data_IF_139896112554
#
_entry.id   IF_139896112554
#
_cell.length_a   1.000
_cell.length_b   1.000
_cell.length_c   1.000
_cell.angle_alpha   90.00
_cell.angle_beta   90.00
_cell.angle_gamma   90.00
#
_symmetry.space_group_name_H-M   'P 1'
#
loop_
_entity.id
_entity.type
_entity.pdbx_description
1 polymer ?
#
# COMPACT_ATOMS: atom_id res chain seq x y z
N UNK A 1 -22.40 14.23 44.08
CA UNK A 1 -23.43 14.68 44.57
C UNK A 1 -24.60 13.24 44.72
N UNK A 2 -25.18 12.46 45.75
CA UNK A 2 -26.13 11.14 46.09
C UNK A 2 -26.59 10.88 45.17
N UNK A 3 -27.45 9.91 44.87
CA UNK A 3 -28.03 9.06 45.55
C UNK A 3 -28.36 7.60 44.76
N UNK A 4 -28.27 6.44 44.39
CA UNK A 4 -28.32 5.19 45.58
C UNK A 4 -30.31 5.20 45.57
N UNK A 5 -30.27 3.90 45.26
CA UNK A 5 -31.81 3.21 45.78
C UNK A 5 -32.98 2.93 44.99
N UNK A 6 -33.79 1.87 45.00
CA UNK A 6 -33.83 0.42 45.13
C UNK A 6 -35.37 0.39 45.20
N UNK A 7 -35.46 -1.28 44.76
CA UNK A 7 -36.64 -1.75 44.86
C UNK A 7 -37.49 -2.76 43.94
N UNK A 8 -37.25 -4.03 43.80
CA UNK A 8 -38.67 -4.56 43.55
C UNK A 8 -39.60 -4.57 43.82
N UNK A 9 -40.76 -5.49 43.68
CA UNK A 9 -41.59 -6.38 44.35
C UNK A 9 -42.55 -7.22 43.72
N UNK A 10 -42.75 -8.89 43.64
CA UNK A 10 -43.37 -9.44 43.36
C UNK A 10 -44.54 -9.78 42.34
N UNK A 11 -45.35 -11.16 42.43
CA UNK A 11 -45.84 -12.22 42.98
C UNK A 11 -45.55 -14.03 42.31
N UNK A 12 -44.94 -14.95 42.61
CA UNK A 12 -45.58 -15.94 43.43
C UNK A 12 -46.33 -16.68 42.62
N UNK A 13 -46.66 -18.12 42.85
CA UNK A 13 -45.85 -18.86 43.67
C UNK A 13 -46.32 -20.43 42.91
N UNK A 14 -46.13 -21.39 43.45
CA UNK A 14 -45.11 -21.98 44.47
C UNK A 14 -44.43 -23.40 44.60
N UNK A 15 -42.76 -23.80 45.25
CA UNK A 15 -43.23 -24.29 46.70
C UNK A 15 -44.32 -25.57 46.22
N UNK A 16 -43.14 -27.02 46.74
CA UNK A 16 -42.65 -27.06 47.68
C UNK A 16 -40.95 -27.81 48.26
N UNK A 17 -40.84 -27.15 49.74
CA UNK A 17 -39.59 -27.70 49.44
C UNK A 17 -39.01 -28.74 50.98
N UNK A 18 -38.20 -29.42 51.21
CA UNK A 18 -37.68 -29.81 52.35
C UNK A 18 -36.13 -31.06 52.12
N UNK A 19 -34.80 -30.20 52.33
CA UNK A 19 -34.24 -30.12 52.96
C UNK A 19 -33.48 -31.06 53.83
N UNK A 20 -32.48 -31.86 53.50
CA UNK A 20 -30.81 -32.05 54.44
C UNK A 20 -31.41 -33.12 55.47
N UNK A 21 -30.56 -33.90 56.47
CA UNK A 21 -29.54 -34.38 57.16
C UNK A 21 -28.50 -35.78 57.19
N UNK A 22 -26.81 -35.39 57.51
CA UNK A 22 -26.24 -36.09 57.55
C UNK A 22 -25.76 -37.48 58.40
N UNK A 23 -25.33 -38.43 58.35
CA UNK A 23 -24.76 -39.10 59.45
C UNK A 23 -25.11 -40.64 58.67
N UNK A 24 -24.50 -41.71 59.01
CA UNK A 24 -23.55 -42.44 59.44
C UNK A 24 -23.86 -44.01 59.27
N UNK A 25 -22.61 -44.23 59.58
CA UNK A 25 -22.28 -46.04 59.61
C UNK A 25 -22.47 -46.99 58.29
N UNK A 26 -21.23 -48.16 58.51
CA UNK A 26 -20.08 -48.10 58.86
C UNK A 26 -19.49 -49.72 58.57
N UNK A 27 -18.62 -50.02 57.41
CA UNK A 27 -17.99 -51.38 57.68
C UNK A 27 -16.84 -51.30 58.88
N UNK A 28 -17.26 -52.03 59.64
CA UNK A 28 -15.96 -52.68 60.35
C UNK A 28 -16.74 -53.65 61.15
N UNK A 29 -16.44 -54.81 61.15
CA UNK A 29 -16.67 -55.74 62.69
C UNK A 29 -16.87 -56.90 62.57
N UNK A 30 -16.79 -58.38 62.48
CA UNK A 30 -16.68 -59.70 62.61
C UNK A 30 -17.55 -60.24 63.97
N UNK A 31 -18.50 -61.28 63.95
CA UNK A 31 -18.74 -62.44 64.29
C UNK A 31 -19.64 -62.82 64.04
N UNK A 32 -19.57 -64.50 63.35
CA UNK A 32 -19.09 -65.42 64.03
C UNK A 32 -19.24 -67.04 63.68
N UNK A 33 -18.13 -67.64 63.25
CA UNK A 33 -18.19 -69.24 63.02
C UNK A 33 -19.40 -69.96 64.07
N UNK A 34 -19.89 -71.12 63.38
CA UNK A 34 -20.29 -72.33 63.74
C UNK A 34 -21.53 -72.76 63.31
N UNK A 35 -22.04 -74.21 63.32
CA UNK A 35 -22.57 -74.89 63.34
C UNK A 35 -24.13 -75.32 62.45
N UNK A 36 -23.65 -76.64 62.06
CA UNK A 36 -24.74 -77.66 61.67
C UNK A 36 -25.66 -77.33 60.88
N UNK A 37 -25.74 -78.16 59.66
CA UNK A 37 -26.38 -79.56 59.13
C UNK A 37 -27.75 -79.64 59.43
N UNK A 38 -28.60 -80.10 58.30
CA UNK A 38 -29.86 -80.48 57.88
C UNK A 38 -31.01 -79.64 57.36
N UNK A 39 -31.51 -80.18 56.11
CA UNK A 39 -32.32 -81.16 55.44
C UNK A 39 -32.42 -81.06 54.62
N UNK A 40 -32.57 -82.42 54.25
CA UNK A 40 -32.61 -83.18 52.96
C UNK A 40 -33.14 -82.40 51.61
N UNK A 41 -33.52 -83.23 50.60
CA UNK A 41 -34.51 -83.74 49.41
C UNK A 41 -34.44 -82.76 48.24
N UNK A 42 -34.26 -82.58 46.93
CA UNK A 42 -34.63 -83.24 46.38
C UNK A 42 -33.40 -84.00 44.72
N UNK A 43 -33.60 -85.43 44.83
CA UNK A 43 -33.08 -85.70 43.60
C UNK A 43 -33.60 -85.44 42.11
N UNK A 44 -32.53 -85.21 41.23
CA UNK A 44 -32.90 -85.52 39.79
C UNK A 44 -31.45 -85.88 39.15
N UNK A 45 -31.27 -86.97 38.25
CA UNK A 45 -29.88 -87.30 38.11
C UNK A 45 -29.74 -86.89 36.63
N UNK A 46 -28.97 -86.44 35.54
CA UNK A 46 -27.89 -86.90 34.74
C UNK A 46 -29.01 -86.61 33.00
N UNK A 47 -28.62 -85.28 32.43
CA UNK A 47 -28.39 -85.38 31.17
C UNK A 47 -27.33 -84.56 30.48
N UNK A 48 -27.27 -85.50 29.69
CA UNK A 48 -25.73 -85.07 28.42
C UNK A 48 -25.61 -84.00 28.41
N UNK A 49 -24.29 -83.24 28.01
CA UNK A 49 -24.12 -82.59 26.99
C UNK A 49 -24.61 -81.13 26.73
N UNK A 50 -24.15 -79.87 27.48
CA UNK A 50 -24.62 -78.55 27.46
C UNK A 50 -23.44 -78.18 26.88
N UNK A 51 -23.23 -78.27 25.29
CA UNK A 51 -21.67 -77.52 24.91
C UNK A 51 -22.18 -75.91 25.48
N UNK A 52 -20.74 -75.29 25.88
CA UNK A 52 -21.16 -74.13 26.90
C UNK A 52 -20.07 -73.16 26.42
N UNK A 53 -20.27 -72.43 25.13
CA UNK A 53 -20.24 -71.45 24.58
C UNK A 53 -20.52 -70.13 25.53
N UNK A 54 -19.63 -69.05 25.93
CA UNK A 54 -20.32 -68.17 26.44
C UNK A 54 -20.06 -68.96 28.04
N UNK A 55 -19.03 -70.55 28.41
CA UNK A 55 -19.00 -70.23 29.94
C UNK A 55 -17.78 -69.53 30.84
N UNK A 56 -17.41 -68.85 29.98
CA UNK A 56 -15.86 -67.78 30.10
C UNK A 56 -14.84 -68.68 30.60
N UNK A 57 -14.41 -69.35 29.28
CA UNK A 57 -13.38 -70.49 29.96
C UNK A 57 -12.83 -70.90 28.07
N UNK A 58 -12.16 -70.88 27.86
CA UNK A 58 -11.81 -71.60 26.50
C UNK A 58 -11.55 -73.34 26.48
N UNK A 59 -12.67 -74.30 25.84
CA UNK A 59 -12.44 -75.44 26.40
C UNK A 59 -12.30 -76.15 25.02
N UNK A 60 -11.50 -77.14 25.01
CA UNK A 60 -11.01 -78.16 24.26
C UNK A 60 -12.33 -78.20 22.67
N UNK A 61 -11.74 -77.55 21.84
CA UNK A 61 -12.66 -77.58 20.63
C UNK A 61 -13.57 -76.16 19.66
N UNK A 62 -13.23 -75.43 21.22
CA UNK A 62 -13.67 -74.12 20.79
C UNK A 62 -12.64 -73.30 20.24
N UNK A 63 -12.93 -72.00 19.02
CA UNK A 63 -12.29 -70.98 18.67
C UNK A 63 -11.96 -69.88 19.18
N UNK A 64 -13.08 -69.30 20.48
CA UNK A 64 -12.54 -68.25 21.57
C UNK A 64 -14.53 -69.12 22.45
N UNK A 65 -14.51 -68.16 23.39
CA UNK A 65 -15.70 -68.26 24.44
C UNK A 65 -15.70 -66.91 25.12
N UNK A 66 -17.06 -66.39 24.54
CA UNK A 66 -17.30 -65.33 25.47
C UNK A 66 -16.88 -63.58 25.13
N UNK A 67 -16.02 -63.35 26.02
CA UNK A 67 -15.05 -62.56 25.73
C UNK A 67 -13.29 -63.28 25.20
N UNK A 68 -13.44 -64.19 25.36
CA UNK A 68 -11.65 -64.49 25.43
C UNK A 68 -12.10 -65.38 24.00
N UNK A 69 -11.01 -64.40 22.85
CA UNK A 69 -10.90 -64.31 21.52
C UNK A 69 -9.79 -65.44 21.38
N UNK A 70 -9.57 -65.99 22.78
CA UNK A 70 -7.84 -67.21 22.59
C UNK A 70 -6.48 -66.40 21.38
N UNK A 71 -6.42 -64.85 22.04
CA UNK A 71 -5.53 -64.24 21.25
C UNK A 71 -5.74 -63.71 19.78
N UNK A 72 -6.71 -64.14 19.45
CA UNK A 72 -7.49 -63.43 17.58
C UNK A 72 -7.68 -62.25 18.29
N UNK A 73 -7.81 -61.60 16.91
CA UNK A 73 -8.20 -60.23 16.78
C UNK A 73 -8.29 -60.16 15.15
N UNK A 74 -8.97 -58.90 14.51
CA UNK A 74 -9.43 -59.01 13.14
C UNK A 74 -8.11 -59.16 12.09
N UNK A 75 -6.76 -58.18 12.64
CA UNK A 75 -5.90 -58.58 11.88
C UNK A 75 -5.48 -60.04 11.56
N UNK A 76 -5.70 -60.97 12.82
CA UNK A 76 -5.17 -62.19 12.57
C UNK A 76 -6.15 -63.45 12.20
N UNK A 77 -6.91 -62.54 11.56
CA UNK A 77 -7.76 -63.21 10.89
C UNK A 77 -7.66 -62.42 9.30
N UNK A 78 -6.97 -61.73 8.93
CA UNK A 78 -6.65 -61.07 7.33
C UNK A 78 -8.26 -59.84 7.22
N UNK A 79 -8.17 -59.15 8.53
CA UNK A 79 -9.60 -57.99 8.64
C UNK A 79 -8.52 -56.99 9.34
N UNK A 80 -9.40 -56.24 9.07
CA UNK A 80 -9.15 -54.83 9.91
C UNK A 80 -9.68 -54.72 11.11
N UNK A 81 -9.71 -53.00 12.17
CA UNK A 81 -10.15 -52.94 13.17
C UNK A 81 -10.25 -54.31 14.41
N UNK A 82 -11.22 -53.64 15.40
CA UNK A 82 -11.16 -54.35 17.15
C UNK A 82 -12.72 -55.11 16.91
N UNK A 83 -13.36 -54.97 15.87
CA UNK A 83 -14.86 -55.35 16.17
C UNK A 83 -14.99 -57.02 16.44
N UNK A 84 -13.92 -57.81 16.70
CA UNK A 84 -13.30 -59.44 16.35
C UNK A 84 -14.73 -59.71 17.90
N UNK A 85 -15.49 -60.82 17.39
CA UNK A 85 -15.91 -61.33 18.99
C UNK A 85 -16.76 -62.61 18.44
N UNK A 86 -17.00 -63.18 19.57
CA UNK A 86 -17.23 -64.55 19.83
C UNK A 86 -18.86 -64.86 19.24
N UNK A 87 -19.10 -65.60 18.36
CA UNK A 87 -20.62 -66.16 18.32
C UNK A 87 -21.07 -67.00 19.52
N UNK A 88 -22.55 -67.49 19.38
CA UNK A 88 -22.92 -68.39 20.25
C UNK A 88 -22.89 -69.73 19.94
N UNK A 89 -21.89 -70.28 18.68
CA UNK A 89 -21.56 -71.57 18.51
C UNK A 89 -19.77 -71.60 18.70
N UNK A 90 -19.43 -70.76 19.02
CA UNK A 90 -18.00 -70.84 19.56
C UNK A 90 -17.00 -70.31 18.48
N UNK A 91 -17.78 -69.67 17.34
CA UNK A 91 -16.96 -69.16 16.17
C UNK A 91 -16.31 -67.82 16.15
N UNK A 92 -15.54 -67.73 15.67
CA UNK A 92 -15.06 -66.09 15.04
C UNK A 92 -15.83 -65.31 14.32
N UNK A 93 -16.85 -64.58 14.89
CA UNK A 93 -17.88 -63.22 14.09
C UNK A 93 -17.06 -62.07 14.00
N UNK A 94 -16.32 -62.16 12.83
CA UNK A 94 -15.58 -61.04 11.81
C UNK A 94 -16.89 -60.14 11.18
N UNK A 95 -17.87 -60.30 11.30
CA UNK A 95 -18.83 -59.30 10.76
C UNK A 95 -18.73 -57.49 11.29
N UNK A 96 -18.61 -57.70 12.30
CA UNK A 96 -18.30 -56.38 12.94
C UNK A 96 -16.12 -56.02 12.31
N UNK A 97 -15.28 -56.64 12.25
CA UNK A 97 -14.09 -56.82 11.52
C UNK A 97 -14.29 -55.69 10.05
N UNK A 98 -13.62 -54.56 10.03
CA UNK A 98 -13.32 -53.73 9.36
C UNK A 98 -13.10 -54.64 7.80
N UNK A 99 -13.68 -55.15 6.68
CA UNK A 99 -12.62 -55.95 5.53
C UNK A 99 -11.67 -55.26 5.38
N UNK A 100 -10.74 -55.87 4.55
CA UNK A 100 -9.13 -55.87 4.17
C UNK A 100 -9.29 -54.76 3.23
N UNK A 101 -8.76 -53.37 3.02
CA UNK A 101 -8.88 -52.90 2.45
C UNK A 101 -8.17 -52.77 1.12
N UNK A 102 -8.36 -53.39 -0.09
CA UNK A 102 -8.19 -54.00 -1.22
C UNK A 102 -7.91 -53.37 -2.49
N UNK A 103 -7.77 -51.85 -1.81
CA UNK A 103 -6.91 -51.17 -3.19
C UNK A 103 -7.12 -51.46 -4.35
N UNK A 104 -7.65 -50.79 -5.42
CA UNK A 104 -7.42 -51.18 -6.60
C UNK A 104 -8.45 -52.23 -7.28
N UNK A 105 -9.27 -52.63 -6.47
CA UNK A 105 -10.52 -53.80 -6.49
C UNK A 105 -11.85 -52.93 -7.66
N UNK A 106 -11.31 -51.56 -7.91
CA UNK A 106 -12.57 -51.31 -8.73
C UNK A 106 -13.91 -50.58 -8.08
N UNK A 107 -13.69 -50.72 -6.26
CA UNK A 107 -15.33 -50.36 -5.95
C UNK A 107 -14.36 -49.39 -4.32
N UNK A 108 -15.10 -48.45 -4.60
CA UNK A 108 -14.79 -47.67 -3.21
C UNK A 108 -15.78 -48.57 -1.92
N UNK A 109 -14.80 -48.95 -0.74
CA UNK A 109 -14.92 -49.70 0.40
C UNK A 109 -15.34 -48.63 1.67
N UNK A 110 -16.31 -49.22 2.37
CA UNK A 110 -15.93 -48.40 3.58
C UNK A 110 -14.77 -48.09 4.26
N UNK A 111 -14.43 -47.02 4.34
CA UNK A 111 -13.03 -46.97 4.74
C UNK A 111 -11.88 -46.16 3.87
N UNK A 112 -12.36 -45.91 2.84
CA UNK A 112 -11.22 -46.25 1.66
C UNK A 112 -12.10 -44.73 1.09
N UNK A 113 -10.51 -43.79 0.81
CA UNK A 113 -10.96 -42.52 -0.03
C UNK A 113 -10.75 -42.50 -0.70
N UNK A 114 -10.10 -43.28 -2.01
CA UNK A 114 -10.27 -43.67 -3.39
C UNK A 114 -9.55 -45.35 -3.91
N UNK A 115 -10.46 -45.66 -4.93
CA UNK A 115 -9.91 -46.95 -5.36
C UNK A 115 -9.53 -46.89 -6.83
N UNK A 116 -8.13 -47.12 -7.46
CA UNK A 116 -7.74 -47.17 -8.32
C UNK A 116 -8.07 -45.90 -9.16
N UNK A 117 -9.08 -45.77 -10.56
CA UNK A 117 -9.69 -44.55 -11.04
C UNK A 117 -10.76 -44.28 -10.25
N UNK A 118 -11.24 -45.04 -9.31
CA UNK A 118 -12.72 -44.49 -8.94
C UNK A 118 -12.30 -43.03 -7.06
N UNK A 119 -12.04 -42.02 -7.91
CA UNK A 119 -11.48 -41.18 -6.74
C UNK A 119 -12.72 -40.62 -5.92
N UNK A 120 -13.94 -41.36 -5.78
CA UNK A 120 -15.18 -40.80 -5.17
C UNK A 120 -15.48 -39.15 -5.34
N UNK A 121 -15.22 -38.63 -6.35
CA UNK A 121 -15.21 -37.28 -7.24
C UNK A 121 -14.35 -36.26 -6.60
N UNK A 122 -13.35 -36.89 -6.14
CA UNK A 122 -12.12 -35.93 -5.66
C UNK A 122 -11.12 -35.63 -6.92
N UNK A 123 -10.74 -34.17 -6.91
CA UNK A 123 -9.54 -33.44 -7.48
C UNK A 123 -9.02 -32.83 -7.36
N UNK A 124 -7.74 -32.29 -7.93
CA UNK A 124 -7.01 -32.04 -7.18
C UNK A 124 -7.39 -30.52 -6.91
N UNK A 125 -8.69 -29.39 -7.82
CA UNK A 125 -9.57 -28.36 -7.21
C UNK A 125 -10.09 -28.63 -6.27
N UNK A 126 -10.70 -30.21 -5.73
CA UNK A 126 -11.47 -30.10 -4.55
C UNK A 126 -10.69 -30.14 -3.34
N UNK A 127 -9.50 -30.52 -3.82
CA UNK A 127 -8.66 -30.53 -2.60
C UNK A 127 -7.66 -28.96 -2.29
N UNK A 128 -7.88 -28.35 -3.09
CA UNK A 128 -7.44 -26.55 -3.33
C UNK A 128 -5.85 -26.50 -4.04
N UNK A 129 -5.75 -27.47 -4.98
CA UNK A 129 -4.75 -27.40 -5.95
C UNK A 129 -5.44 -26.99 -7.41
N UNK A 130 -4.22 -26.40 -7.97
CA UNK A 130 -5.00 -26.35 -9.55
C UNK A 130 -4.18 -27.54 -10.47
N UNK A 131 -4.92 -27.81 -11.74
CA UNK A 131 -4.59 -28.75 -12.96
C UNK A 131 -5.50 -30.38 -12.53
N UNK A 132 -5.03 -30.93 -13.23
CA UNK A 132 -5.38 -32.44 -13.09
C UNK A 132 -4.80 -33.81 -13.07
N UNK A 133 -5.16 -34.36 -12.36
CA UNK A 133 -3.87 -35.29 -12.16
C UNK A 133 -3.91 -35.90 -10.80
N UNK A 134 -5.04 -35.80 -9.72
CA UNK A 134 -5.07 -36.67 -8.61
C UNK A 134 -5.30 -38.39 -8.70
N UNK A 135 -4.16 -38.81 -8.01
CA UNK A 135 -4.44 -40.48 -8.05
C UNK A 135 -4.49 -41.28 -6.68
N UNK A 136 -4.92 -42.40 -7.16
CA UNK A 136 -5.03 -43.31 -5.53
C UNK A 136 -4.10 -44.28 -5.52
N UNK A 137 -3.13 -44.31 -4.77
CA UNK A 137 -2.35 -45.35 -4.61
C UNK A 137 -2.66 -46.76 -3.80
N UNK A 138 -1.38 -47.37 -3.69
CA UNK A 138 -1.19 -48.89 -3.24
C UNK A 138 -2.42 -48.48 -1.50
N UNK A 139 -2.52 -47.74 -0.96
CA UNK A 139 -3.12 -47.90 0.46
C UNK A 139 -4.69 -46.66 0.40
N UNK A 140 -4.90 -46.64 -0.95
CA UNK A 140 -6.37 -46.22 -1.00
C UNK A 140 -6.03 -44.04 -0.54
N UNK A 141 -4.84 -44.35 -0.54
CA UNK A 141 -4.75 -42.77 -0.47
C UNK A 141 -4.64 -41.86 -2.00
N UNK A 142 -4.94 -40.79 -1.60
CA UNK A 142 -5.01 -39.79 -2.72
C UNK A 142 -3.25 -39.55 -3.05
N UNK A 143 -2.73 -40.12 -4.05
CA UNK A 143 -1.16 -39.33 -4.47
C UNK A 143 -1.81 -37.66 -5.29
N UNK A 144 -0.80 -37.06 -4.45
CA UNK A 144 -1.52 -35.39 -4.85
C UNK A 144 0.03 -34.92 -5.49
N UNK A 145 0.79 -36.00 -5.76
CA UNK A 145 2.16 -35.67 -6.51
C UNK A 145 2.18 -34.29 -7.81
N UNK A 146 1.46 -35.19 -8.34
CA UNK A 146 0.69 -34.13 -9.31
C UNK A 146 -0.23 -32.62 -9.49
N UNK A 147 -0.94 -32.87 -8.46
CA UNK A 147 -1.30 -31.68 -7.74
C UNK A 147 -1.16 -30.32 -7.14
N UNK A 148 0.27 -30.86 -6.82
CA UNK A 148 1.13 -30.18 -5.73
C UNK A 148 2.22 -29.31 -6.64
N UNK A 149 2.73 -30.40 -7.93
CA UNK A 149 3.41 -29.62 -9.11
C UNK A 149 2.62 -28.95 -9.42
N UNK A 150 1.21 -28.85 -9.75
CA UNK A 150 0.77 -27.70 -10.52
C UNK A 150 0.31 -26.37 -9.34
N UNK A 151 0.47 -26.60 -8.17
CA UNK A 151 0.76 -25.12 -7.25
C UNK A 151 -0.87 -25.05 -6.54
N UNK A 152 -0.67 -24.09 -5.73
CA UNK A 152 -1.90 -23.59 -5.57
C UNK A 152 -1.63 -22.31 -5.05
N UNK A 153 -3.46 -21.41 -4.40
CA UNK A 153 -2.84 -20.29 -4.01
C UNK A 153 -2.52 -20.47 -2.63
N UNK A 154 -1.49 -19.50 -2.07
CA UNK A 154 -1.17 -19.50 -0.78
C UNK A 154 0.34 -20.24 -0.41
N UNK A 155 0.74 -20.49 -1.53
CA UNK A 155 2.28 -21.48 -1.31
C UNK A 155 3.25 -20.64 -2.07
N UNK A 156 3.41 -19.03 -1.62
CA UNK A 156 4.16 -18.38 -1.90
C UNK A 156 4.85 -18.58 -3.33
N UNK A 157 4.06 -18.91 -4.24
CA UNK A 157 5.09 -19.04 -5.93
C UNK A 157 4.13 -18.70 -6.59
N UNK A 158 3.89 -17.56 -7.48
CA UNK A 158 2.66 -17.20 -8.31
C UNK A 158 3.05 -18.28 -9.47
N UNK A 159 2.04 -19.42 -9.38
CA UNK A 159 1.82 -20.12 -10.78
C UNK A 159 0.55 -20.45 -11.18
N UNK A 160 0.59 -21.49 -12.06
CA UNK A 160 -1.19 -21.93 -12.52
C UNK A 160 -1.63 -20.20 -12.89
N UNK A 161 -3.04 -20.46 -12.68
CA UNK A 161 -3.66 -19.07 -12.98
C UNK A 161 -4.14 -17.62 -12.05
N UNK A 162 -2.70 -17.93 -10.82
CA UNK A 162 -2.55 -16.75 -10.19
C UNK A 162 -1.91 -15.35 -10.59
N UNK A 163 -2.58 -14.02 -9.94
CA UNK A 163 -1.79 -12.93 -10.36
C UNK A 163 -0.91 -12.88 -9.19
N UNK A 164 -1.24 -13.09 -8.01
CA UNK A 164 0.01 -13.30 -6.75
C UNK A 164 -0.08 -13.85 -5.95
N UNK A 165 0.30 -14.30 -5.16
CA UNK A 165 0.62 -15.11 -4.18
C UNK A 165 1.09 -14.70 -2.56
N UNK A 166 0.70 -14.38 -1.77
CA UNK A 166 0.70 -14.14 -0.38
C UNK A 166 1.36 -12.81 -0.93
N UNK A 167 2.62 -12.43 -0.50
CA UNK A 167 3.39 -10.93 -0.56
C UNK A 167 4.10 -11.08 -1.82
N UNK A 168 4.24 -11.88 -2.83
CA UNK A 168 4.68 -12.44 -4.19
C UNK A 168 3.36 -11.91 -5.10
N UNK A 169 4.06 -10.17 -5.20
CA UNK A 169 2.62 -9.40 -6.27
C UNK A 169 3.35 -9.62 -7.54
N UNK A 170 4.31 -10.22 -7.88
CA UNK A 170 4.50 -10.47 -9.36
C UNK A 170 5.38 -8.95 -9.58
N UNK A 171 6.07 -7.99 -8.94
CA UNK A 171 6.69 -7.09 -9.17
C UNK A 171 5.13 -5.61 -9.77
N UNK A 172 4.24 -6.44 -9.64
CA UNK A 172 2.86 -5.07 -9.59
C UNK A 172 3.13 -4.49 -8.42
N UNK A 173 2.97 -3.12 -8.47
CA UNK A 173 3.02 -1.85 -7.51
C UNK A 173 1.36 -1.02 -8.13
N UNK A 174 1.05 -0.45 -7.61
CA UNK A 174 0.07 0.44 -7.68
C UNK A 174 0.57 1.56 -8.69
N UNK A 175 1.56 2.22 -8.79
CA UNK A 175 2.30 2.69 -9.98
C UNK A 175 2.19 2.06 -11.27
N UNK A 176 2.47 1.21 -11.23
CA UNK A 176 3.15 0.36 -12.75
C UNK A 176 1.68 -0.20 -12.96
N UNK A 177 0.74 -0.13 -12.15
CA UNK A 177 -0.34 -0.14 -12.49
C UNK A 177 -1.55 0.74 -13.30
N UNK A 178 -0.91 2.09 -13.22
CA UNK A 178 -1.20 3.22 -13.53
C UNK A 178 -2.60 3.84 -12.20
N UNK A 179 -2.37 2.82 -11.03
CA UNK A 179 -3.18 3.40 -10.36
C UNK A 179 -2.83 4.03 -8.96
N UNK A 180 -2.21 5.17 -9.30
CA UNK A 180 -1.43 5.97 -8.28
C UNK A 180 -0.32 4.97 -6.69
N UNK A 181 -0.55 5.79 -5.87
CA UNK A 181 0.53 5.09 -4.32
C UNK A 181 -0.52 4.61 -3.93
N UNK A 182 0.16 3.64 -3.01
CA UNK A 182 -0.66 2.78 -1.91
C UNK A 182 0.29 1.77 -2.14
N UNK A 183 -0.44 0.28 -1.07
CA UNK A 183 0.22 -0.95 -1.40
C UNK A 183 -0.63 -1.97 -2.17
N UNK A 184 -0.39 -2.53 -2.97
CA UNK A 184 -1.05 -3.81 -3.47
C UNK A 184 -1.19 -5.00 -2.46
N UNK A 185 -2.35 -5.31 -2.36
CA UNK A 185 -2.56 -7.02 -1.47
C UNK A 185 -3.00 -7.82 -1.94
N UNK A 186 -2.26 -9.36 -1.95
CA UNK A 186 -3.19 -10.37 -2.07
C UNK A 186 -4.03 -11.40 -1.96
N UNK A 187 -5.20 -11.32 -2.65
CA UNK A 187 -6.38 -11.80 -1.97
C UNK A 187 -6.22 -13.43 -1.71
N UNK A 188 -7.49 -14.16 -0.91
CA UNK A 188 -7.51 -15.25 -0.70
C UNK A 188 -7.59 -15.92 -2.00
N UNK A 189 -8.07 -15.19 -2.51
CA UNK A 189 -8.24 -16.24 -4.37
C UNK A 189 -7.54 -15.98 -5.02
N UNK A 190 -5.69 -15.59 -5.19
CA UNK A 190 -4.84 -14.91 -5.52
C UNK A 190 -4.98 -14.46 -7.03
N UNK A 191 -5.60 -13.68 -6.90
CA UNK A 191 -6.10 -11.70 -7.36
C UNK A 191 -5.31 -10.84 -6.49
N UNK A 192 -5.15 -9.94 -7.44
CA UNK A 192 -4.20 -8.59 -6.90
C UNK A 192 -5.95 -7.82 -6.36
N UNK A 193 -5.58 -6.96 -4.93
CA UNK A 193 -6.43 -6.07 -4.33
C UNK A 193 -6.01 -5.20 -4.64
N UNK A 194 -6.32 -4.53 -5.13
CA UNK A 194 -5.89 -2.68 -5.69
C UNK A 194 -6.58 -1.67 -4.85
N UNK A 195 -7.61 -2.11 -3.81
CA UNK A 195 -8.64 -1.08 -3.11
C UNK A 195 -7.78 -0.59 -2.01
N UNK A 196 -6.36 -0.65 -1.71
CA UNK A 196 -5.45 0.61 -0.80
C UNK A 196 -4.84 1.04 -2.31
N UNK A 197 -4.85 1.06 -3.72
CA UNK A 197 -4.14 1.86 -4.58
C UNK A 197 -5.23 3.11 -4.32
N UNK A 198 -4.67 4.43 -4.60
CA UNK A 198 -5.09 5.86 -4.33
C UNK A 198 -4.29 6.66 -4.87
N UNK A 199 -4.80 7.75 -5.58
CA UNK A 199 -4.06 8.84 -6.66
C UNK A 199 -3.69 9.63 -5.32
N UNK A 200 -2.15 10.05 -5.57
CA UNK A 200 -1.53 10.83 -5.00
C UNK A 200 -2.18 12.07 -4.70
N UNK A 201 -2.78 12.45 -2.95
CA UNK A 201 -2.94 13.96 -2.96
C UNK A 201 -2.23 15.18 -3.25
N UNK A 202 -3.08 15.92 -4.01
CA UNK A 202 -2.20 17.33 -4.19
C UNK A 202 -2.94 18.30 -2.66
N UNK A 203 -2.06 18.15 -1.52
CA UNK A 203 -1.61 19.01 -0.12
C UNK A 203 -2.77 19.94 -0.36
N UNK A 204 -3.30 20.95 -1.36
CA UNK A 204 -3.54 22.33 -1.62
C UNK A 204 -4.27 22.70 -1.97
N UNK A 205 -5.03 21.69 -3.79
CA UNK A 205 -5.53 22.07 -4.45
C UNK A 205 -7.56 22.16 -4.23
N UNK A 206 -7.46 21.93 -2.41
CA UNK A 206 -9.00 22.00 -2.34
C UNK A 206 -9.93 20.80 -2.65
N UNK A 207 -9.47 19.58 -3.18
CA UNK A 207 -10.19 18.59 -3.51
C UNK A 207 -9.26 17.35 -2.81
N UNK A 208 -10.42 16.58 -2.67
CA UNK A 208 -10.08 15.19 -2.26
C UNK A 208 -9.55 14.21 -3.55
N UNK A 209 -8.28 14.34 -4.11
CA UNK A 209 -7.59 13.92 -5.31
C UNK A 209 -8.30 12.38 -5.41
N UNK A 210 -7.87 11.91 -4.19
CA UNK A 210 -7.35 10.33 -3.70
C UNK A 210 -8.76 9.42 -3.64
N UNK A 211 -9.77 10.14 -3.02
CA UNK A 211 -10.84 9.58 -3.34
C UNK A 211 -10.98 9.45 -1.51
N UNK A 212 -10.31 9.48 -0.75
CA UNK A 212 -10.77 9.17 1.09
C UNK A 212 -11.50 9.74 1.52
N UNK A 213 -11.84 11.08 1.78
CA UNK A 213 -12.93 12.13 1.82
C UNK A 213 -12.11 12.90 3.08
N UNK A 214 -10.82 12.94 3.11
CA UNK A 214 -9.85 13.90 3.66
C UNK A 214 -9.22 14.81 2.46
N UNK A 215 -9.24 16.00 2.70
CA UNK A 215 -8.74 16.86 1.67
C UNK A 215 -7.20 18.08 1.87
N UNK A 216 -6.73 17.87 1.03
CA UNK A 216 -5.36 18.42 0.92
C UNK A 216 -4.53 18.26 2.92
N UNK A 217 -4.24 19.43 3.70
CA UNK A 217 -4.00 18.71 5.17
C UNK A 217 -4.63 18.08 5.73
N UNK A 218 -5.73 17.81 5.99
CA UNK A 218 -6.53 16.87 6.67
C UNK A 218 -6.59 15.67 6.09
N UNK A 219 -5.83 15.19 5.03
CA UNK A 219 -5.30 14.11 4.66
C UNK A 219 -3.92 13.67 5.36
N UNK A 220 -3.76 12.32 6.12
CA UNK A 220 -2.97 11.71 6.27
C UNK A 220 -1.37 11.09 5.50
N UNK A 221 -1.87 11.45 4.12
CA UNK A 221 -0.99 11.33 2.83
C UNK A 221 -0.28 12.97 2.73
N UNK A 222 -0.67 13.83 2.85
CA UNK A 222 -0.54 15.30 3.01
C UNK A 222 0.37 15.61 4.23
N UNK A 223 0.46 14.78 5.20
CA UNK A 223 1.45 14.94 6.66
C UNK A 223 2.43 15.25 6.58
N UNK A 224 3.30 15.21 5.32
CA UNK A 224 4.81 15.42 5.31
C UNK A 224 5.17 16.35 4.33
N UNK A 225 4.03 16.86 3.80
CA UNK A 225 3.50 18.08 2.75
C UNK A 225 4.44 18.94 3.71
N UNK A 226 5.50 20.10 3.29
CA UNK A 226 5.35 21.08 3.68
C UNK A 226 4.32 22.79 3.56
N UNK A 227 3.37 21.91 2.16
CA UNK A 227 2.51 23.09 2.06
C UNK A 227 1.53 22.67 3.38
N UNK A 228 1.68 21.70 4.29
CA UNK A 228 0.63 21.15 5.45
C UNK A 228 1.33 22.50 6.82
N UNK A 229 2.55 22.84 6.49
CA UNK A 229 3.01 23.69 7.63
C UNK A 229 3.25 25.34 7.63
N UNK A 230 3.50 25.69 8.47
CA UNK A 230 3.98 27.29 8.26
C UNK A 230 4.34 27.19 6.73
N UNK A 231 3.51 27.27 5.38
CA UNK A 231 4.39 27.69 3.86
C UNK A 231 4.94 28.86 3.71
N UNK A 232 6.42 29.02 3.91
CA UNK A 232 7.26 29.95 3.83
C UNK A 232 7.79 30.41 2.12
N UNK A 233 7.55 31.77 2.14
CA UNK A 233 8.42 32.54 1.01
C UNK A 233 9.47 33.32 1.44
N UNK A 234 10.32 34.16 0.27
CA UNK A 234 11.14 34.63 0.48
C UNK A 234 10.51 35.99 -0.13
N UNK A 235 10.70 37.33 1.02
CA UNK A 235 10.38 38.93 0.73
C UNK A 235 11.40 39.10 0.20
N UNK A 236 11.50 40.18 -0.10
CA UNK A 236 12.63 41.34 -0.92
C UNK A 236 12.08 42.41 -0.89
N UNK A 237 12.63 43.65 0.13
CA UNK A 237 11.66 44.44 0.61
C UNK A 237 12.67 45.80 0.38
N UNK A 238 13.81 45.63 0.41
CA UNK A 238 14.76 46.99 -0.02
C UNK A 238 15.74 47.15 -1.34
N UNK A 239 15.71 48.28 -1.93
CA UNK A 239 16.87 48.52 -3.08
C UNK A 239 17.89 47.63 -3.41
N UNK A 240 18.57 46.50 -2.40
CA UNK A 240 19.70 45.94 -2.64
C UNK A 240 19.49 44.45 -2.14
N UNK A 241 18.58 43.70 -1.60
CA UNK A 241 18.47 42.27 -1.90
C UNK A 241 17.88 41.84 -2.73
N UNK A 242 18.95 40.35 -2.94
CA UNK A 242 19.31 39.58 -3.87
C UNK A 242 19.51 38.31 -3.59
N UNK A 243 18.33 36.77 -3.73
CA UNK A 243 19.46 35.81 -3.88
C UNK A 243 20.48 35.46 -5.05
N UNK A 244 21.48 35.25 -4.35
CA UNK A 244 22.85 34.75 -5.81
C UNK A 244 22.72 33.05 -5.59
N UNK A 245 22.27 32.79 -7.29
CA UNK A 245 22.82 31.67 -7.57
C UNK A 245 23.57 31.12 -8.28
N UNK A 246 23.94 29.77 -8.65
CA UNK A 246 25.00 29.42 -9.89
C UNK A 246 24.66 30.17 -11.24
N UNK A 247 25.59 29.41 -11.98
CA UNK A 247 25.33 30.22 -13.74
C UNK A 247 23.63 29.43 -14.25
N UNK A 248 23.33 30.20 -15.21
CA UNK A 248 21.94 29.85 -15.63
C UNK A 248 22.65 28.04 -16.52
N UNK A 249 24.08 28.16 -17.29
CA UNK A 249 24.45 26.70 -17.70
C UNK A 249 24.18 25.89 -16.71
N UNK A 250 24.56 26.04 -15.38
CA UNK A 250 24.51 24.92 -13.99
C UNK A 250 23.11 24.48 -13.37
N UNK A 251 22.67 25.40 -13.42
CA UNK A 251 20.93 25.32 -13.20
C UNK A 251 19.89 24.63 -13.83
N UNK A 252 20.49 24.86 -15.46
CA UNK A 252 19.58 24.38 -16.77
C UNK A 252 20.50 22.84 -17.12
N UNK A 253 21.70 22.47 -16.81
CA UNK A 253 22.46 21.53 -17.08
C UNK A 253 22.98 21.31 -18.78
N UNK A 254 22.75 22.71 -18.99
CA UNK A 254 22.78 22.87 -20.76
C UNK A 254 24.13 23.65 -20.87
N UNK A 255 25.08 23.69 -21.77
CA UNK A 255 25.95 24.10 -22.59
C UNK A 255 26.36 23.27 -23.43
N UNK A 256 25.77 24.44 -24.66
CA UNK A 256 25.84 25.76 -24.63
C UNK A 256 23.82 25.77 -24.39
N UNK A 257 23.39 26.71 -23.66
CA UNK A 257 21.85 26.71 -23.20
C UNK A 257 21.00 27.27 -24.27
N UNK A 258 20.66 25.92 -24.76
CA UNK A 258 19.56 26.25 -26.07
C UNK A 258 18.21 25.98 -26.03
N UNK A 259 17.83 25.32 -24.92
CA UNK A 259 16.48 24.83 -24.07
C UNK A 259 16.46 25.27 -22.94
N UNK A 260 15.74 25.59 -22.23
CA UNK A 260 15.13 25.19 -20.50
C UNK A 260 13.53 25.64 -20.47
N UNK A 261 13.04 25.30 -19.63
CA UNK A 261 12.49 26.24 -18.62
C UNK A 261 12.35 26.67 -17.35
N UNK A 262 11.50 27.92 -17.37
CA UNK A 262 12.05 28.28 -15.42
C UNK A 262 10.32 28.56 -15.38
N UNK A 263 10.08 28.11 -13.83
CA UNK A 263 8.99 28.47 -12.88
C UNK A 263 9.21 29.22 -11.56
N UNK A 264 8.31 29.92 -11.48
CA UNK A 264 8.41 30.58 -9.89
C UNK A 264 7.00 31.25 -9.69
N UNK A 265 6.57 31.20 -8.23
CA UNK A 265 5.65 31.91 -8.25
C UNK A 265 6.00 33.31 -7.39
N UNK A 266 4.97 34.38 -8.04
CA UNK A 266 5.56 36.11 -7.41
C UNK A 266 4.30 36.70 -7.14
N UNK A 267 4.45 37.61 -5.81
CA UNK A 267 3.66 38.09 -5.53
C UNK A 267 4.44 39.75 -5.55
N UNK A 268 3.84 41.00 -6.20
CA UNK A 268 4.87 42.05 -6.07
C UNK A 268 3.33 42.99 -4.98
N UNK A 269 4.81 43.20 -4.20
CA UNK A 269 4.33 44.17 -3.08
C UNK A 269 4.84 45.80 -3.10
N UNK A 270 3.54 46.60 -3.31
CA UNK A 270 3.47 48.19 -3.64
C UNK A 270 3.81 48.42 -4.95
N UNK A 271 4.24 49.47 -5.30
CA UNK A 271 4.64 50.41 -6.16
C UNK A 271 5.87 50.04 -6.67
N UNK A 272 5.85 48.54 -7.81
CA UNK A 272 7.16 48.22 -8.66
C UNK A 272 7.75 49.35 -9.55
N UNK A 273 9.24 49.47 -9.47
CA UNK A 273 10.23 49.91 -10.26
C UNK A 273 10.14 49.57 -11.88
N UNK A 274 10.08 50.72 -12.05
CA UNK A 274 10.21 50.11 -13.74
C UNK A 274 11.04 49.77 -14.40
N UNK A 275 11.06 47.97 -15.02
CA UNK A 275 12.23 47.29 -14.72
C UNK A 275 12.08 46.50 -13.45
N UNK A 276 11.61 46.32 -12.58
CA UNK A 276 11.84 45.36 -11.77
C UNK A 276 11.67 43.78 -12.05
N UNK A 277 13.15 43.48 -11.58
CA UNK A 277 13.28 42.12 -11.97
C UNK A 277 12.88 40.83 -11.23
N UNK A 278 12.08 40.28 -10.82
CA UNK A 278 12.11 39.11 -9.77
C UNK A 278 13.20 37.92 -10.06
N UNK A 279 13.69 38.00 -11.58
CA UNK A 279 14.98 36.80 -11.57
C UNK A 279 15.83 37.22 -13.29
N UNK A 280 16.52 36.53 -13.58
CA UNK A 280 17.56 37.35 -14.15
C UNK A 280 19.15 36.78 -14.20
N UNK A 281 19.68 36.79 -15.42
CA UNK A 281 21.22 36.86 -15.42
C UNK A 281 21.52 37.60 -16.57
N UNK A 282 22.61 38.49 -16.29
CA UNK A 282 23.28 38.99 -17.65
C UNK A 282 24.96 39.41 -17.27
N UNK A 283 25.28 39.75 -17.82
CA UNK A 283 26.80 40.34 -17.90
C UNK A 283 27.24 41.52 -17.74
N UNK A 284 26.09 42.09 -18.38
CA UNK A 284 26.31 43.54 -17.97
C UNK A 284 24.75 44.57 -18.61
N UNK A 285 24.73 45.83 -17.92
CA UNK A 285 23.43 46.14 -17.66
C UNK A 285 22.43 47.01 -18.49
N UNK A 286 22.92 46.64 -19.50
CA UNK A 286 21.93 46.84 -20.96
C UNK A 286 21.04 45.58 -21.19
N UNK A 287 21.34 44.59 -20.54
CA UNK A 287 20.24 43.13 -21.13
C UNK A 287 20.27 42.61 -22.22
N UNK A 288 21.50 42.95 -23.14
CA UNK A 288 21.59 42.49 -24.37
C UNK A 288 22.14 41.35 -24.40
N UNK A 289 22.98 40.44 -23.33
CA UNK A 289 22.79 39.08 -22.79
C UNK A 289 21.85 38.05 -22.06
N UNK A 290 22.16 37.16 -21.96
CA UNK A 290 21.22 36.39 -20.84
C UNK A 290 20.32 36.17 -20.64
N UNK A 291 19.43 35.70 -20.20
CA UNK A 291 17.86 36.21 -19.95
C UNK A 291 17.18 36.58 -18.34
N UNK A 292 15.98 37.16 -18.34
CA UNK A 292 15.16 37.37 -17.62
C UNK A 292 13.87 37.78 -17.75
N UNK A 293 13.23 37.75 -16.40
CA UNK A 293 11.93 38.58 -16.11
C UNK A 293 11.87 39.75 -15.90
N UNK A 294 11.00 40.44 -16.43
CA UNK A 294 11.04 41.93 -15.30
C UNK A 294 9.22 42.31 -15.65
N UNK A 295 9.21 43.24 -14.85
CA UNK A 295 7.84 44.10 -14.81
C UNK A 295 7.60 45.43 -15.80
N UNK A 296 6.66 45.63 -16.26
CA UNK A 296 6.75 46.21 -17.43
C UNK A 296 5.87 47.73 -16.86
N UNK A 297 6.26 49.03 -17.38
CA UNK A 297 5.31 50.11 -16.94
C UNK A 297 3.96 50.04 -17.29
N UNK A 298 3.34 48.85 -17.62
CA UNK A 298 1.94 48.14 -18.21
C UNK A 298 1.37 46.99 -17.22
N UNK A 299 2.29 47.08 -15.99
CA UNK A 299 2.13 46.21 -15.21
C UNK A 299 1.56 44.91 -15.75
N UNK A 300 2.73 44.12 -17.15
CA UNK A 300 2.46 43.21 -17.76
C UNK A 300 4.53 42.33 -17.34
N UNK A 301 4.31 41.38 -17.44
CA UNK A 301 5.63 40.77 -17.21
C UNK A 301 6.00 40.25 -18.26
N UNK A 302 7.43 40.00 -18.70
CA UNK A 302 8.21 39.87 -19.88
C UNK A 302 9.33 39.29 -19.59
N UNK A 303 9.42 37.99 -20.20
CA UNK A 303 10.16 37.00 -20.48
C UNK A 303 11.28 37.08 -22.04
N UNK A 304 12.98 37.54 -21.39
CA UNK A 304 13.24 37.78 -22.42
C UNK A 304 14.82 36.93 -22.43
N UNK A 305 15.18 36.60 -23.72
CA UNK A 305 16.24 35.85 -23.89
C UNK A 305 17.38 36.71 -24.66
N UNK A 306 18.39 36.79 -24.77
CA UNK A 306 19.81 37.93 -25.03
C UNK A 306 19.09 39.08 -24.91
N UNK A 307 18.17 39.91 -25.54
CA UNK A 307 17.77 41.18 -25.44
C UNK A 307 16.48 41.31 -25.03
N UNK A 308 16.57 42.43 -23.99
CA UNK A 308 14.52 42.28 -23.22
C UNK A 308 14.18 42.88 -24.33
N UNK A 309 14.28 43.67 -25.22
CA UNK A 309 13.60 44.69 -26.18
C UNK A 309 12.52 43.78 -27.28
N UNK A 310 13.66 42.93 -27.35
CA UNK A 310 13.15 42.40 -29.31
C UNK A 310 13.15 41.03 -29.42
N UNK A 311 13.93 40.40 -28.32
CA UNK A 311 13.22 38.48 -28.24
C UNK A 311 13.42 38.13 -27.23
N UNK A 312 11.41 38.05 -26.87
CA UNK A 312 11.29 38.33 -25.31
C UNK A 312 9.39 37.43 -25.80
N UNK A 313 8.80 37.02 -25.23
CA UNK A 313 7.38 36.91 -25.00
C UNK A 313 6.82 38.09 -24.01
N UNK A 314 5.62 38.62 -24.03
CA UNK A 314 5.05 39.12 -23.39
C UNK A 314 3.56 38.76 -22.46
N UNK A 315 3.32 39.18 -21.23
CA UNK A 315 1.62 38.04 -20.43
C UNK A 315 0.80 39.29 -21.07
N UNK A 316 -0.29 38.88 -21.16
CA UNK A 316 -1.85 39.74 -21.95
C UNK A 316 -2.31 40.22 -20.59
N UNK A 317 -2.11 39.72 -19.20
CA UNK A 317 -3.01 40.03 -18.15
C UNK A 317 -2.17 40.99 -17.37
N UNK A 318 -2.77 41.90 -17.45
CA UNK A 318 -2.17 42.97 -16.04
C UNK A 318 -2.21 42.47 -14.70
N UNK A 319 -1.09 42.70 -14.21
CA UNK A 319 -0.61 41.89 -12.99
C UNK A 319 -1.19 43.25 -11.80
N UNK A 320 -1.79 42.43 -10.45
CA UNK A 320 -2.01 42.95 -9.65
C UNK A 320 -1.25 43.02 -8.32
N UNK A 321 -1.22 43.98 -7.67
CA UNK A 321 -0.51 43.87 -6.24
C UNK A 321 -0.94 42.62 -5.44
N UNK A 322 -0.34 42.57 -4.24
CA UNK A 322 -1.15 41.36 -3.30
C UNK A 322 -1.42 40.30 -3.55
N UNK A 323 -1.03 40.31 -4.79
CA UNK A 323 -1.88 38.84 -5.52
C UNK A 323 -0.71 37.67 -6.15
N UNK A 324 -0.75 36.30 -5.64
CA UNK A 324 0.28 35.42 -6.43
C UNK A 324 0.08 35.68 -7.54
N UNK A 325 0.93 35.18 -8.53
CA UNK A 325 1.04 34.71 -9.81
C UNK A 325 1.73 33.65 -10.16
N UNK A 326 1.66 32.44 -10.49
CA UNK A 326 2.48 31.61 -11.15
C UNK A 326 2.95 32.10 -12.63
N UNK A 327 4.16 32.10 -12.29
CA UNK A 327 4.90 32.55 -13.52
C UNK A 327 5.92 31.36 -14.43
N UNK A 328 5.76 31.21 -15.91
CA UNK A 328 6.53 30.32 -16.09
C UNK A 328 7.06 30.87 -17.34
N UNK A 329 8.55 30.72 -17.97
CA UNK A 329 9.38 31.35 -19.15
C UNK A 329 9.85 29.57 -19.78
N UNK A 330 9.47 29.29 -20.54
CA UNK A 330 9.82 28.07 -21.56
C UNK A 330 10.80 28.94 -22.97
N UNK A 331 11.91 28.26 -22.81
CA UNK A 331 13.02 28.26 -24.20
C UNK A 331 13.26 27.18 -25.17
N UNK A 332 13.36 27.33 -26.28
CA UNK A 332 13.57 26.17 -27.23
C UNK A 332 13.94 26.75 -28.79
N UNK A 333 15.55 26.65 -28.55
CA UNK A 333 15.87 27.16 -30.06
C UNK A 333 15.78 27.02 -31.34
N UNK A 334 15.42 25.46 -31.14
CA UNK A 334 15.44 24.39 -32.22
C UNK A 334 13.87 24.41 -32.89
N UNK A 335 12.90 24.63 -32.26
CA UNK A 335 11.46 24.97 -32.07
C UNK A 335 11.36 25.66 -33.80
N UNK A 336 10.25 24.98 -34.16
CA UNK A 336 9.72 26.00 -35.49
C UNK A 336 9.73 27.33 -35.24
N UNK A 337 8.51 28.34 -34.70
CA UNK A 337 8.24 29.38 -33.97
C UNK A 337 8.05 29.13 -32.22
N UNK A 338 7.52 30.25 -31.78
CA UNK A 338 7.44 30.26 -30.50
C UNK A 338 8.60 29.76 -29.37
N UNK A 339 9.63 30.42 -29.75
CA UNK A 339 11.04 29.61 -29.19
C UNK A 339 11.05 29.88 -27.88
N UNK A 340 10.29 31.26 -27.50
CA UNK A 340 10.13 31.99 -26.29
C UNK A 340 8.88 32.02 -25.85
N UNK A 341 8.48 31.26 -24.76
CA UNK A 341 7.06 31.39 -24.42
C UNK A 341 6.59 31.92 -22.87
N UNK A 342 5.72 32.66 -22.74
CA UNK A 342 5.37 32.67 -21.33
C UNK A 342 4.12 32.32 -20.88
N UNK A 343 3.73 31.98 -19.89
CA UNK A 343 3.01 31.25 -19.37
C UNK A 343 2.17 31.79 -18.11
N UNK A 344 0.75 32.50 -17.54
CA UNK A 344 1.25 32.92 -16.28
C UNK A 344 -0.53 32.43 -15.74
N UNK A 345 -0.53 31.80 -14.32
CA UNK A 345 -1.29 30.69 -13.83
C UNK A 345 -2.04 29.84 -14.67
N UNK A 346 -0.71 29.09 -14.95
CA UNK A 346 -1.01 27.89 -15.70
C UNK A 346 -1.67 27.82 -17.65
N UNK A 347 -1.51 29.37 -17.97
CA UNK A 347 -2.09 29.52 -18.77
C UNK A 347 -1.15 30.56 -20.04
N UNK A 348 -1.07 30.07 -21.14
CA UNK A 348 -0.04 30.51 -21.87
C UNK A 348 -0.61 31.54 -22.45
N UNK A 349 0.41 32.84 -22.61
CA UNK A 349 -0.29 34.22 -22.76
C UNK A 349 0.57 34.97 -23.64
N UNK A 350 2.11 34.71 -24.12
CA UNK A 350 2.46 35.66 -25.23
C UNK A 350 3.64 34.39 -25.84
N UNK A 351 4.27 34.59 -26.92
CA UNK A 351 5.29 33.94 -27.08
C UNK A 351 6.20 35.18 -27.89
N UNK A 352 7.33 34.80 -28.27
CA UNK A 352 8.51 35.43 -29.51
C UNK A 352 9.50 34.45 -29.96
N UNK A 353 10.41 34.76 -30.77
CA UNK A 353 11.06 34.08 -31.54
C UNK A 353 12.60 34.40 -31.45
N UNK A 354 13.30 33.22 -31.39
CA UNK A 354 14.65 33.61 -31.26
C UNK A 354 15.35 31.84 -31.71
N UNK A 355 16.31 31.90 -32.38
CA UNK A 355 16.63 30.61 -32.75
C UNK A 355 18.16 30.67 -32.46
N UNK A 356 18.95 30.75 -31.43
CA UNK A 356 20.07 31.14 -31.08
C UNK A 356 20.20 30.73 -29.62
N UNK A 357 21.93 30.08 -28.95
CA UNK A 357 21.39 29.95 -27.91
C UNK A 357 21.70 30.90 -27.11
N UNK A 358 21.37 31.05 -25.51
CA UNK A 358 21.52 31.94 -25.25
C UNK A 358 23.21 32.38 -24.64
N UNK A 359 23.06 33.99 -24.66
CA UNK A 359 24.71 34.62 -24.98
C UNK A 359 24.95 34.51 -23.27
N UNK A 360 26.23 34.74 -22.95
CA UNK A 360 26.61 34.92 -21.02
C UNK A 360 25.60 33.81 -20.25
N UNK A 361 25.54 32.47 -21.05
CA UNK A 361 24.94 31.43 -19.70
C UNK A 361 25.55 30.96 -18.50
N UNK A 362 26.89 31.60 -18.77
CA UNK A 362 27.83 31.46 -17.29
C UNK A 362 27.85 32.70 -16.18
N UNK A 363 26.33 33.57 -16.88
CA UNK A 363 26.11 35.00 -15.69
C UNK A 363 25.54 34.21 -14.58
N UNK A 364 25.86 34.64 -13.58
CA UNK A 364 24.98 34.25 -11.74
C UNK A 364 23.70 34.61 -12.40
N UNK A 365 22.72 33.76 -11.91
CA UNK A 365 21.35 33.53 -12.31
C UNK A 365 21.33 34.62 -10.43
N UNK A 366 20.35 36.03 -10.60
CA UNK A 366 19.90 36.02 -9.25
C UNK A 366 18.39 36.47 -9.18
N UNK A 367 17.75 36.05 -7.97
CA UNK A 367 16.45 36.17 -7.72
C UNK A 367 16.28 37.83 -7.12
N UNK A 368 15.27 38.60 -7.50
CA UNK A 368 14.98 39.70 -6.61
C UNK A 368 15.64 40.56 -7.17
N UNK A 369 16.38 40.53 -7.84
CA UNK A 369 16.94 42.06 -8.26
C UNK A 369 17.90 41.76 -9.42
N UNK A 370 18.01 42.05 -10.95
CA UNK A 370 18.97 42.00 -11.83
C UNK A 370 19.88 43.55 -12.10
N UNK A 371 20.76 43.37 -11.68
CA UNK A 371 21.97 44.51 -11.90
C UNK A 371 21.32 46.06 -11.49
N UNK A 372 20.98 46.39 -10.62
CA UNK A 372 20.28 47.62 -9.61
C UNK A 372 18.63 47.45 -10.28
N UNK A 373 18.25 46.70 -10.36
CA UNK A 373 16.69 46.53 -10.90
C UNK A 373 15.85 45.83 -10.28
N UNK A 374 16.22 46.28 -8.85
CA UNK A 374 14.97 45.58 -8.03
C UNK A 374 14.03 45.04 -7.99
N UNK A 375 13.23 44.36 -7.24
CA UNK A 375 11.59 44.06 -7.36
C UNK A 375 11.57 44.18 -5.64
N UNK A 376 9.87 44.25 -5.78
CA UNK A 376 9.73 44.35 -4.24
C UNK A 376 8.48 43.86 -3.86
N UNK A 377 8.60 42.25 -3.45
CA UNK A 377 7.82 41.37 -2.98
C UNK A 377 8.29 40.02 -3.04
N UNK A 378 7.21 39.11 -2.87
CA UNK A 378 7.33 37.75 -2.45
C UNK A 378 7.94 37.08 -3.92
N UNK A 379 8.86 35.78 -3.31
CA UNK A 379 9.03 34.92 -4.29
C UNK A 379 9.27 33.39 -3.67
N UNK A 380 8.23 32.57 -4.55
CA UNK A 380 8.08 31.34 -3.85
C UNK A 380 8.42 30.15 -5.42
N UNK A 381 8.68 28.94 -4.83
CA UNK A 381 8.86 27.69 -5.12
C UNK A 381 8.95 27.63 -7.29
N UNK A 382 10.58 28.10 -6.95
CA UNK A 382 11.84 28.49 -8.17
C UNK A 382 12.11 26.78 -8.83
N UNK A 383 11.51 26.63 -10.19
CA UNK A 383 12.33 25.36 -11.16
C UNK A 383 12.50 25.82 -11.72
N UNK A 384 13.76 24.86 -12.42
CA UNK A 384 14.70 24.79 -13.46
C UNK A 384 14.64 23.53 -14.15
N UNK A 385 13.96 23.60 -15.88
CA UNK A 385 14.33 22.51 -15.94
C UNK A 385 14.95 22.70 -17.11
N UNK A 386 16.09 21.42 -18.36
CA UNK A 386 16.70 20.97 -18.83
C UNK A 386 16.08 21.21 -20.28
N UNK A 387 14.66 21.72 -20.57
CA UNK A 387 13.82 21.14 -21.30
C UNK A 387 12.92 22.22 -21.57
N UNK A 388 12.29 22.53 -22.47
CA UNK A 388 11.24 23.53 -22.80
C UNK A 388 10.19 22.56 -22.38
N UNK A 389 9.58 22.95 -21.39
CA UNK A 389 7.66 22.36 -20.60
C UNK A 389 6.48 22.47 -21.59
N UNK A 390 5.70 21.56 -21.63
CA UNK A 390 4.64 21.77 -22.54
C UNK A 390 3.60 22.52 -22.20
N UNK A 391 2.29 23.18 -22.18
CA UNK A 391 1.19 23.56 -22.12
C UNK A 391 1.31 22.40 -21.18
N UNK A 392 0.66 21.49 -21.08
CA UNK A 392 0.16 20.77 -20.66
C UNK A 392 0.72 20.61 -18.82
N UNK A 393 2.24 20.52 -18.96
CA UNK A 393 2.93 20.63 -17.83
C UNK A 393 2.96 21.65 -17.15
N UNK A 394 2.77 22.99 -17.70
CA UNK A 394 2.82 24.22 -16.90
C UNK A 394 1.65 24.48 -16.40
N UNK A 395 0.76 24.19 -17.07
CA UNK A 395 -0.84 23.96 -16.76
C UNK A 395 -0.87 22.77 -15.20
N UNK A 396 -0.46 21.72 -15.31
CA UNK A 396 -0.05 20.85 -14.02
C UNK A 396 0.67 21.61 -12.91
N UNK A 397 1.61 22.19 -13.16
CA UNK A 397 2.86 22.30 -12.29
C UNK A 397 1.76 23.81 -11.39
N UNK A 398 0.52 24.60 -12.31
CA UNK A 398 0.14 25.80 -11.32
C UNK A 398 -1.09 25.13 -10.41
N UNK A 399 -1.50 23.75 -10.64
CA UNK A 399 -1.97 23.32 -9.93
C UNK A 399 -3.62 24.04 -9.36
N UNK A 400 -4.50 24.34 -10.21
CA UNK A 400 -5.48 25.24 -9.77
C UNK A 400 -5.24 26.46 -8.97
N UNK A 401 -3.90 27.18 -8.51
CA UNK A 401 -3.45 28.04 -7.66
C UNK A 401 -2.28 27.11 -6.47
N UNK A 402 -2.42 26.26 -6.20
CA UNK A 402 -1.97 25.84 -5.10
C UNK A 402 -0.43 25.05 -5.73
N UNK A 403 1.00 25.37 -5.18
CA UNK A 403 1.84 24.83 -5.59
C UNK A 403 2.00 23.56 -5.36
N UNK A 404 2.72 22.36 -6.38
CA UNK A 404 3.20 21.07 -6.23
C UNK A 404 4.44 21.02 -6.09
N UNK A 405 4.46 20.07 -5.19
CA UNK A 405 6.31 19.12 -5.28
C UNK A 405 6.60 19.18 -6.56
N UNK A 406 7.71 19.63 -6.86
CA UNK A 406 8.50 19.51 -8.65
C UNK A 406 9.06 18.31 -7.99
N UNK A 407 9.39 17.33 -7.52
CA UNK A 407 10.48 16.59 -7.03
C UNK A 407 9.55 15.19 -7.47
N UNK A 408 9.01 15.24 -8.15
CA UNK A 408 7.58 13.67 -8.42
C UNK A 408 6.65 14.23 -9.45
N UNK A 409 6.89 13.13 -10.30
CA UNK A 409 5.42 13.45 -11.18
C UNK A 409 4.19 12.62 -10.63
N UNK A 410 3.28 14.15 -10.98
CA UNK A 410 1.60 14.14 -10.77
C UNK A 410 1.00 14.51 -11.99
N UNK A 411 0.10 13.23 -12.38
CA UNK A 411 -0.52 13.70 -13.62
C UNK A 411 -0.28 14.00 -14.59
N UNK A 412 -0.37 15.30 -15.30
CA UNK A 412 0.14 15.91 -17.07
C UNK A 412 1.45 16.36 -16.32
N UNK A 413 1.73 16.53 -15.07
CA UNK A 413 3.37 16.69 -14.63
C UNK A 413 4.11 15.50 -14.22
N UNK A 414 5.24 15.54 -15.20
CA UNK A 414 5.82 13.79 -15.80
C UNK A 414 7.47 14.59 -16.35
N UNK A 415 8.24 15.29 -15.14
CA UNK A 415 9.16 16.35 -15.69
C UNK A 415 10.25 16.04 -14.50
N UNK A 416 9.83 15.72 -13.48
CA UNK A 416 10.55 15.46 -12.08
C UNK A 416 12.14 14.97 -12.52
N UNK A 417 12.27 14.11 -13.38
CA UNK A 417 13.27 13.32 -14.13
C UNK A 417 14.09 14.55 -15.05
N UNK A 418 13.64 15.93 -15.26
CA UNK A 418 14.57 17.21 -16.45
C UNK A 418 14.31 18.21 -15.50
N UNK A 419 14.06 18.47 -14.04
CA UNK A 419 14.03 19.20 -13.01
C UNK A 419 15.83 19.15 -12.58
N UNK A 420 16.61 20.47 -12.69
CA UNK A 420 17.44 20.85 -12.73
C UNK A 420 18.39 21.58 -11.29
N UNK A 421 16.86 22.27 -11.03
CA UNK A 421 17.62 23.00 -9.80
C UNK A 421 16.33 23.35 -9.47
N UNK A 422 15.64 23.36 -7.81
CA UNK A 422 14.47 23.45 -7.33
C UNK A 422 14.89 24.11 -5.86
N UNK A 423 13.90 25.67 -5.42
CA UNK A 423 14.12 26.42 -4.65
C UNK A 423 12.70 26.55 -4.09
N UNK A 424 12.30 26.12 -2.84
CA UNK A 424 11.13 26.59 -2.11
C UNK A 424 10.94 27.46 -1.39
N UNK A 425 11.94 28.84 -1.45
CA UNK A 425 12.38 29.74 -0.99
C UNK A 425 11.21 30.26 0.50
N UNK A 426 12.28 29.65 1.30
CA UNK A 426 11.85 29.40 2.72
C UNK A 426 11.45 28.10 3.35
N UNK A 427 10.74 26.85 2.44
CA UNK A 427 10.15 26.16 3.34
C UNK A 427 11.17 25.00 3.59
N UNK A 428 11.66 25.10 4.73
CA UNK A 428 12.57 23.96 5.36
C UNK A 428 13.74 25.02 5.01
N UNK A 429 14.16 25.97 4.59
CA UNK A 429 15.27 26.77 4.89
C UNK A 429 15.97 27.71 6.02
N UNK A 430 17.16 28.17 6.25
CA UNK A 430 17.93 28.85 6.98
C UNK A 430 18.80 30.05 6.47
N UNK A 431 18.50 31.01 6.65
CA UNK A 431 19.30 31.99 5.99
C UNK A 431 20.91 32.21 6.59
N UNK A 432 21.43 32.45 5.74
CA UNK A 432 21.06 33.78 4.26
C UNK A 432 21.40 32.42 2.99
N UNK A 433 21.18 30.60 3.18
CA UNK A 433 21.55 29.74 2.34
C UNK A 433 19.57 29.48 2.44
N UNK A 434 19.45 29.29 0.65
CA UNK A 434 18.08 28.90 0.81
C UNK A 434 18.79 27.12 -0.51
N UNK A 435 18.17 26.25 0.01
CA UNK A 435 18.38 25.18 -0.28
C UNK A 435 18.09 24.92 -2.04
N UNK A 436 18.82 23.74 -2.53
CA UNK A 436 18.20 23.43 -4.10
C UNK A 436 18.16 21.82 -3.48
N UNK A 437 16.92 21.55 -3.87
CA UNK A 437 16.36 20.22 -3.58
C UNK A 437 16.20 19.42 -4.89
N UNK A 438 16.64 20.10 -5.59
CA UNK A 438 17.16 19.02 -6.81
C UNK A 438 18.23 18.67 -7.39
N UNK A 439 19.04 20.04 -6.89
CA UNK A 439 20.24 19.75 -7.45
C UNK A 439 21.57 20.35 -6.76
N UNK A 440 22.30 20.38 -6.69
CA UNK A 440 23.73 21.28 -6.11
C UNK A 440 24.53 22.46 -5.45
N UNK A 441 23.27 23.36 -6.23
CA UNK A 441 23.50 24.61 -6.36
C UNK A 441 22.89 25.88 -5.29
N UNK A 442 22.67 25.62 -4.02
CA UNK A 442 22.33 26.40 -3.08
C UNK A 442 22.09 27.87 -3.32
N UNK A 443 21.46 28.43 -3.31
CA UNK A 443 21.40 30.17 -3.11
C UNK A 443 21.52 30.84 -1.81
N UNK A 444 22.75 31.85 -2.04
CA UNK A 444 22.93 32.51 -0.78
C UNK A 444 21.74 34.12 -0.94
N UNK A 445 21.35 34.63 0.02
CA UNK A 445 20.66 35.78 0.45
C UNK A 445 21.80 36.99 0.34
N UNK A 446 21.63 37.85 -0.09
CA UNK A 446 22.83 38.91 0.30
C UNK A 446 21.86 40.25 0.43
N UNK A 447 22.74 41.16 0.97
CA UNK A 447 22.46 42.34 2.07
C UNK A 447 20.57 42.05 3.13
N UNK A 448 20.28 40.69 2.96
CA UNK A 448 19.50 40.52 3.68
C UNK A 448 19.60 41.28 5.21
N UNK A 449 18.80 41.46 5.65
CA UNK A 449 18.12 41.64 6.94
C UNK A 449 18.11 40.67 8.61
N UNK A 450 17.95 39.35 7.93
CA UNK A 450 17.31 37.81 8.17
C UNK A 450 15.91 38.06 8.63
N UNK A 451 14.93 38.76 8.20
CA UNK A 451 13.21 38.51 8.25
C UNK A 451 13.01 38.30 6.82
N UNK A 452 13.47 37.80 6.19
CA UNK A 452 13.23 37.76 4.68
C UNK A 452 12.25 36.43 4.31
N UNK A 453 12.10 35.76 5.61
CA UNK A 453 11.49 34.48 5.62
C UNK A 453 10.23 34.61 6.45
N UNK A 454 8.63 34.74 5.27
CA UNK A 454 7.41 35.00 5.83
C UNK A 454 6.85 34.28 5.70
N UNK A 455 5.72 34.08 6.50
CA UNK A 455 4.51 32.79 6.52
C UNK A 455 3.71 33.63 5.20
N UNK A 456 3.93 33.17 4.20
CA UNK A 456 2.78 33.12 2.81
C UNK A 456 3.05 32.53 2.26
N UNK A 457 1.82 32.37 1.15
CA UNK A 457 2.21 31.28 0.54
C UNK A 457 1.23 31.36 -0.89
N UNK A 458 1.33 31.04 -2.26
CA UNK A 458 0.18 31.10 -2.99
C UNK A 458 -0.94 30.46 -3.17
#
# INVERSE_FOLDING_TARGET
MFKVLQLAPWFLLGTLACTFDTAGLDETGTNNVNNINNVNNIIINNINNLDTCGNGALDTGEACDGADLAGATCVSLGYEGTGLVCDAACQFDATACDPPLTCGNGVLNPGERCDGTNLDGATCVSLGYYGTGLLCDELCQFDETECIANGRCGDDVINGPEECDGDDLGGGTCDNLGLGLGDLACSAGCVIDASACHLPELCGDGLDNDGDNDIDCLDSDCASDLMCGNAMCTEFDTDTEHLLLGTLSELTGNSPVRTFSVSYWVKFNGTQPNWATPMGASSNSSWEDGFGFYHSSADLIRFWINTYDSTRATTTTVIVNDVWYHVVGTFDADATSGNIKIYLNGVFEGQGDLKAAVTAPNAPVTIGSLINDDMVGFIDEVGFWSLALTDRNVNAIYNGGSPLSLLTDYGNYNQSGTLTAYYRMGDGDTLPTIADHAGSHPGTLVNGDGDELVNDSP
#
